data_IF_338131121538
#
_entry.id   IF_338131121538
#
_cell.length_a   1.000
_cell.length_b   1.000
_cell.length_c   1.000
_cell.angle_alpha   90.00
_cell.angle_beta   90.00
_cell.angle_gamma   90.00
#
_symmetry.space_group_name_H-M   'P 1'
#
loop_
_entity.id
_entity.type
_entity.pdbx_description
1 polymer ?
#
# COMPACT_ATOMS: atom_id res chain seq x y z
N UNK A 1 16.56 -20.14 7.34
CA UNK A 1 15.52 -19.34 6.23
C UNK A 1 15.89 -18.16 6.68
N UNK A 2 16.32 -17.21 5.26
CA UNK A 2 16.41 -15.71 5.18
C UNK A 2 15.53 -15.08 4.54
N UNK A 3 14.95 -14.04 5.13
CA UNK A 3 14.31 -12.86 4.64
C UNK A 3 14.86 -12.16 3.63
N UNK A 4 14.24 -11.74 2.71
CA UNK A 4 14.98 -11.19 1.17
C UNK A 4 14.19 -9.71 1.89
N UNK A 5 15.22 -8.69 1.56
CA UNK A 5 14.31 -7.09 0.99
C UNK A 5 13.91 -7.13 0.00
N UNK A 6 12.84 -6.56 -0.32
CA UNK A 6 12.32 -6.09 -1.54
C UNK A 6 12.35 -4.88 -2.13
N UNK A 7 13.24 -4.07 -2.78
CA UNK A 7 13.07 -2.57 -3.18
C UNK A 7 13.07 -2.75 -5.10
N UNK A 8 11.81 -1.59 -5.35
CA UNK A 8 12.20 -1.15 -6.51
C UNK A 8 11.68 0.44 -6.76
N UNK A 9 12.64 0.65 -7.89
CA UNK A 9 12.10 2.30 -8.18
C UNK A 9 10.90 2.97 -8.73
N UNK A 10 9.92 1.44 -9.06
CA UNK A 10 8.69 1.68 -9.24
C UNK A 10 7.93 2.28 -8.43
N UNK A 11 8.17 2.25 -6.98
CA UNK A 11 7.37 2.68 -6.15
C UNK A 11 8.01 3.84 -4.91
N UNK A 12 7.14 4.54 -4.36
CA UNK A 12 8.04 5.58 -3.03
C UNK A 12 9.22 4.81 -2.70
N UNK A 13 9.93 5.68 -2.40
CA UNK A 13 10.91 5.41 -2.07
C UNK A 13 11.02 5.45 -0.41
N UNK A 14 11.35 4.20 0.14
CA UNK A 14 11.40 4.09 1.70
C UNK A 14 12.76 5.40 2.49
N UNK A 15 11.97 5.51 3.86
CA UNK A 15 13.27 6.01 4.46
C UNK A 15 14.38 4.94 4.79
N UNK A 16 15.33 5.57 5.33
CA UNK A 16 16.00 4.67 6.21
C UNK A 16 15.95 3.38 7.32
N UNK A 17 14.43 3.89 7.72
CA UNK A 17 14.41 3.08 9.07
C UNK A 17 13.14 1.94 8.40
N UNK A 18 12.68 1.59 7.52
CA UNK A 18 12.04 0.17 7.11
C UNK A 18 12.57 0.13 5.45
N UNK A 19 12.12 -0.84 4.91
CA UNK A 19 11.73 -1.32 3.98
C UNK A 19 10.83 -1.56 3.00
N UNK A 20 10.54 -1.29 1.85
CA UNK A 20 9.21 -1.19 1.11
C UNK A 20 8.57 -2.71 1.19
N UNK A 21 9.42 -3.95 1.58
CA UNK A 21 8.89 -5.23 1.48
C UNK A 21 9.66 -5.93 2.18
N UNK A 22 9.08 -7.31 3.21
CA UNK A 22 10.39 -8.38 3.04
C UNK A 22 9.10 -9.47 2.88
N UNK A 23 10.41 -10.45 1.92
CA UNK A 23 9.72 -11.65 1.43
C UNK A 23 10.14 -12.79 2.36
N UNK A 24 9.35 -13.21 2.98
CA UNK A 24 9.81 -14.31 3.72
C UNK A 24 8.73 -15.78 3.93
N UNK A 25 9.39 -16.92 4.22
CA UNK A 25 8.56 -17.95 4.48
C UNK A 25 7.14 -18.36 3.43
N UNK A 26 7.15 -18.24 2.28
CA UNK A 26 6.08 -18.24 1.19
C UNK A 26 5.43 -16.72 1.37
N UNK A 27 5.64 -15.53 2.07
CA UNK A 27 4.98 -14.79 2.43
C UNK A 27 5.78 -13.23 1.90
N UNK A 28 4.60 -12.45 1.60
CA UNK A 28 5.49 -10.67 0.85
C UNK A 28 4.71 -9.94 1.90
N UNK A 29 5.76 -9.26 2.88
CA UNK A 29 4.62 -8.45 3.55
C UNK A 29 5.58 -6.72 3.41
N UNK A 30 4.37 -5.92 2.88
CA UNK A 30 4.42 -4.66 2.75
C UNK A 30 4.69 -3.98 4.16
N UNK A 31 5.72 -3.17 4.19
CA UNK A 31 5.20 -1.56 5.22
C UNK A 31 4.12 -0.92 4.51
N UNK A 32 4.21 0.05 5.27
CA UNK A 32 2.64 0.84 4.92
C UNK A 32 2.97 1.99 3.83
N UNK A 33 2.18 2.09 3.29
CA UNK A 33 2.72 2.57 1.65
C UNK A 33 1.07 3.79 1.80
N UNK A 34 2.55 4.87 1.42
CA UNK A 34 1.45 5.90 1.07
C UNK A 34 1.73 6.31 -0.08
N UNK A 35 0.60 7.38 -0.55
CA UNK A 35 0.37 8.00 -2.11
C UNK A 35 1.53 8.62 -2.54
N UNK A 36 2.98 8.36 -2.17
CA UNK A 36 3.96 9.22 -2.80
C UNK A 36 4.44 9.02 -4.55
N UNK A 37 4.16 9.78 -4.95
CA UNK A 37 5.05 9.21 -6.32
C UNK A 37 6.15 9.14 -6.27
N UNK A 38 6.89 8.23 -6.99
CA UNK A 38 8.44 7.22 -7.14
C UNK A 38 9.23 8.64 -7.76
N UNK A 39 8.74 8.76 -9.09
CA UNK A 39 9.26 9.88 -9.78
C UNK A 39 9.18 11.09 -9.25
N UNK A 40 8.38 11.79 -8.52
CA UNK A 40 8.67 13.34 -7.79
C UNK A 40 9.03 13.20 -5.98
N UNK A 41 9.19 11.98 -5.63
CA UNK A 41 8.98 11.84 -3.99
C UNK A 41 8.05 12.92 -3.33
N UNK A 42 7.18 13.67 -3.90
CA UNK A 42 6.00 13.97 -3.11
C UNK A 42 4.59 13.24 -3.58
N UNK A 43 3.59 13.67 -2.31
CA UNK A 43 1.85 13.14 -2.54
C UNK A 43 1.62 13.46 -3.67
N UNK A 44 0.84 12.17 -4.31
CA UNK A 44 0.40 12.30 -5.70
C UNK A 44 -1.39 12.14 -5.03
N UNK A 45 -2.20 13.37 -5.82
CA UNK A 45 -3.64 12.86 -5.25
C UNK A 45 -3.62 13.76 -4.15
N UNK A 46 -4.82 14.42 -4.82
CA UNK A 46 -5.61 15.51 -3.57
C UNK A 46 -7.01 14.43 -2.73
N UNK A 47 -7.52 13.95 -3.49
CA UNK A 47 -9.11 13.32 -2.67
C UNK A 47 -8.55 11.86 -2.57
N UNK A 48 -9.19 10.94 -1.34
CA UNK A 48 -9.16 10.03 -0.95
C UNK A 48 -9.19 8.70 -1.93
N UNK A 49 -9.34 9.31 -3.17
CA UNK A 49 -9.87 8.10 -4.30
C UNK A 49 -8.47 8.00 -5.14
N UNK A 50 -8.05 9.70 -5.31
CA UNK A 50 -6.45 9.46 -5.94
C UNK A 50 -5.68 9.11 -5.31
N UNK A 51 -5.34 9.05 -3.76
CA UNK A 51 -4.25 8.93 -2.68
C UNK A 51 -4.70 7.50 -2.73
N UNK A 52 -5.61 6.65 -2.70
CA UNK A 52 -5.93 5.21 -2.34
C UNK A 52 -5.37 4.54 -3.70
N UNK A 53 -5.71 4.96 -5.21
CA UNK A 53 -5.12 4.57 -6.33
C UNK A 53 -3.59 4.57 -6.69
N UNK A 54 -2.94 5.43 -5.94
CA UNK A 54 -1.33 5.74 -5.93
C UNK A 54 -1.18 4.57 -4.74
N UNK A 55 -1.71 4.33 -3.94
CA UNK A 55 -1.07 3.00 -2.93
C UNK A 55 -1.10 2.30 -3.19
N UNK A 56 -2.24 1.72 -3.40
CA UNK A 56 -2.10 0.23 -4.57
C UNK A 56 -1.47 0.45 -5.92
N UNK A 57 -0.92 1.67 -6.40
CA UNK A 57 -0.22 1.53 -7.81
C UNK A 57 0.93 0.96 -7.10
N UNK A 58 1.80 1.74 -6.04
CA UNK A 58 3.12 1.50 -5.61
C UNK A 58 3.62 0.06 -5.14
N UNK A 59 2.04 -0.55 -4.23
CA UNK A 59 2.16 -1.80 -3.71
C UNK A 59 2.08 -2.86 -4.34
N UNK A 60 1.38 -2.74 -5.77
CA UNK A 60 1.21 -3.58 -7.08
C UNK A 60 2.94 -3.54 -7.66
N UNK A 61 3.82 -2.34 -7.84
CA UNK A 61 5.02 -2.51 -8.17
C UNK A 61 5.84 -3.20 -7.35
N UNK A 62 5.37 -3.27 -6.16
CA UNK A 62 6.54 -3.54 -4.90
C UNK A 62 6.19 -5.27 -4.90
N UNK A 63 4.81 -5.72 -4.89
CA UNK A 63 4.83 -7.04 -5.20
C UNK A 63 5.54 -7.54 -6.23
N UNK A 64 5.18 -7.24 -7.72
CA UNK A 64 5.55 -7.39 -8.83
C UNK A 64 7.18 -7.39 -8.75
N UNK A 65 8.21 -6.68 -8.10
CA UNK A 65 9.28 -7.00 -8.02
C UNK A 65 9.37 -7.76 -7.11
N UNK A 66 8.59 -8.49 -6.55
CA UNK A 66 8.82 -9.67 -5.41
C UNK A 66 8.44 -11.18 -6.21
N UNK A 67 8.02 -10.86 -7.42
CA UNK A 67 7.72 -12.30 -8.52
C UNK A 67 6.45 -12.70 -8.02
N UNK A 68 5.14 -11.59 -7.18
CA UNK A 68 3.73 -11.62 -6.97
C UNK A 68 2.93 -10.58 -7.83
N UNK A 69 1.81 -10.65 -7.10
CA UNK A 69 0.61 -9.22 -7.95
C UNK A 69 -0.22 -8.93 -6.85
N UNK A 70 -1.19 -7.92 -6.73
CA UNK A 70 -2.23 -7.67 -6.09
C UNK A 70 -3.36 -9.09 -5.98
N UNK A 71 -3.68 -9.98 -7.24
CA UNK A 71 -4.54 -10.80 -6.86
C UNK A 71 -4.21 -12.00 -5.55
N UNK A 72 -2.77 -12.09 -5.27
CA UNK A 72 -2.17 -12.55 -4.27
C UNK A 72 -2.50 -12.08 -3.02
N UNK A 73 -2.82 -10.75 -3.09
CA UNK A 73 -3.22 -10.80 -1.36
C UNK A 73 -3.86 -11.31 -0.58
N UNK A 74 -3.34 -11.45 0.39
CA UNK A 74 -3.96 -12.48 1.58
C UNK A 74 -5.09 -11.40 2.63
N UNK A 75 -4.47 -10.20 2.82
CA UNK A 75 -4.81 -9.77 4.04
C UNK A 75 -4.04 -8.33 3.47
N UNK A 76 -4.61 -7.53 4.13
CA UNK A 76 -4.63 -5.88 3.88
C UNK A 76 -4.97 -4.75 5.31
N UNK A 77 -4.08 -3.63 5.74
CA UNK A 77 -4.29 -2.75 6.99
C UNK A 77 -4.77 -1.44 6.20
N UNK A 78 -5.47 -0.85 6.19
CA UNK A 78 -5.67 0.22 5.73
C UNK A 78 -5.84 1.50 7.41
N UNK A 79 -4.86 2.60 7.12
CA UNK A 79 -4.70 3.44 8.02
C UNK A 79 -5.70 4.74 7.61
N UNK A 80 -6.06 5.56 7.98
CA UNK A 80 -6.85 6.70 7.45
C UNK A 80 -6.58 7.58 8.39
N UNK A 81 -6.09 9.00 7.78
CA UNK A 81 -6.12 10.39 9.08
C UNK A 81 -7.78 10.66 8.86
N UNK A 82 -8.16 10.54 8.53
CA UNK A 82 -9.98 10.82 8.62
C UNK A 82 -10.77 9.95 8.20
N UNK A 83 -11.65 9.76 9.38
CA UNK A 83 -13.04 8.87 8.99
C UNK A 83 -13.87 9.15 8.52
N UNK A 84 -13.90 10.34 7.83
CA UNK A 84 -14.65 10.95 6.59
C UNK A 84 -14.61 10.44 5.36
N UNK A 85 -13.06 9.62 4.89
CA UNK A 85 -12.66 8.99 3.90
C UNK A 85 -12.97 7.71 3.62
N UNK A 86 -13.73 7.21 4.72
CA UNK A 86 -13.98 5.54 4.73
C UNK A 86 -14.31 5.42 3.55
N UNK A 87 -15.82 6.07 2.93
CA UNK A 87 -16.69 5.68 2.15
C UNK A 87 -15.72 5.77 0.74
N UNK A 88 -15.35 7.03 0.38
CA UNK A 88 -14.40 7.47 -0.68
C UNK A 88 -12.93 6.78 -0.98
N UNK A 89 -12.50 6.13 0.01
CA UNK A 89 -11.44 4.97 0.39
C UNK A 89 -12.08 3.83 -0.45
N UNK A 90 -13.47 3.31 -0.28
CA UNK A 90 -14.03 1.99 -0.83
C UNK A 90 -14.54 2.03 -2.22
N UNK A 91 -15.02 3.22 -2.41
CA UNK A 91 -14.93 3.58 -4.12
C UNK A 91 -13.88 3.24 -4.92
N UNK A 92 -12.93 3.63 -4.90
CA UNK A 92 -11.58 3.40 -5.25
C UNK A 92 -11.39 1.96 -5.15
N UNK A 93 -11.50 1.52 -4.47
CA UNK A 93 -10.65 0.12 -3.63
C UNK A 93 -11.67 -1.20 -4.44
N UNK A 94 -13.02 -0.89 -4.65
CA UNK A 94 -13.75 -1.90 -5.34
C UNK A 94 -13.43 -2.49 -6.65
N UNK A 95 -12.44 -0.77 -7.16
CA UNK A 95 -11.93 -1.01 -8.94
C UNK A 95 -11.17 -1.98 -8.97
N UNK A 96 -9.71 -2.07 -7.86
CA UNK A 96 -9.06 -2.61 -8.17
C UNK A 96 -9.49 -4.12 -7.33
N UNK A 97 -10.13 -4.52 -6.07
CA UNK A 97 -10.68 -5.79 -5.85
C UNK A 97 -12.23 -6.10 -5.99
N UNK A 98 -12.68 -6.15 -7.55
CA UNK A 98 -13.92 -6.21 -8.04
C UNK A 98 -15.04 -7.76 -7.15
N UNK A 99 -13.65 -8.56 -6.99
CA UNK A 99 -13.90 -9.84 -6.49
C UNK A 99 -13.19 -10.89 -5.95
N UNK A 100 -13.60 -11.47 -4.41
CA UNK A 100 -12.69 -12.39 -3.98
C UNK A 100 -11.99 -11.29 -3.24
N UNK A 101 -12.20 -10.25 -2.71
CA UNK A 101 -11.44 -9.30 -1.90
C UNK A 101 -10.47 -9.81 -0.65
N UNK A 102 -9.31 -8.81 -0.21
CA UNK A 102 -8.37 -9.82 0.55
C UNK A 102 -9.03 -9.29 2.24
N UNK A 103 -8.58 -10.37 3.16
CA UNK A 103 -9.29 -9.70 4.34
C UNK A 103 -8.74 -8.49 4.51
N UNK A 104 -9.40 -7.18 5.39
CA UNK A 104 -9.18 -6.59 5.44
C UNK A 104 -9.57 -5.63 6.77
N UNK A 105 -8.86 -4.93 7.39
CA UNK A 105 -8.78 -3.79 8.52
C UNK A 105 -8.13 -2.84 8.26
N UNK A 106 -8.53 -2.08 9.45
CA UNK A 106 -8.04 -0.57 9.62
C UNK A 106 -8.34 0.19 11.17
N UNK A 107 -7.71 1.48 11.21
CA UNK A 107 -7.13 2.40 11.73
C UNK A 107 -7.50 3.80 11.67
N UNK A 108 -7.99 4.54 12.52
CA UNK A 108 -7.48 5.98 12.11
C UNK A 108 -6.79 6.39 12.72
N UNK A 109 -5.55 7.54 12.29
CA UNK A 109 -4.29 7.68 12.40
C UNK A 109 -3.76 8.99 12.57
N UNK A 110 -3.77 10.08 12.89
CA UNK A 110 -3.41 11.70 12.64
C UNK A 110 -2.11 11.45 11.52
N UNK A 111 -2.41 11.87 10.41
CA UNK A 111 -1.47 12.15 8.94
C UNK A 111 -0.01 12.68 10.05
N UNK A 112 0.94 12.76 9.74
CA UNK A 112 2.35 13.75 10.31
C UNK A 112 2.89 14.36 9.14
N UNK A 113 2.33 14.05 7.97
CA UNK A 113 2.80 14.80 6.75
C UNK A 113 1.41 15.52 6.11
N UNK A 114 1.74 16.68 6.07
CA UNK A 114 0.43 17.75 5.41
C UNK A 114 -0.14 16.99 4.16
N UNK A 115 -1.62 16.32 3.86
CA UNK A 115 -2.02 16.17 3.08
C UNK A 115 -2.32 14.83 2.91
N UNK A 116 -1.59 14.03 3.37
CA UNK A 116 -1.31 12.27 3.84
C UNK A 116 -2.71 11.95 4.05
N UNK A 117 -3.62 11.12 3.40
CA UNK A 117 -5.38 10.43 3.86
C UNK A 117 -5.03 9.00 4.17
N UNK A 118 -3.87 8.54 3.42
CA UNK A 118 -4.46 7.11 3.48
C UNK A 118 -2.82 6.39 3.88
N UNK A 119 -2.92 5.36 4.68
CA UNK A 119 -1.94 4.21 3.91
C UNK A 119 -2.01 3.11 4.18
N UNK A 120 -1.25 2.21 3.03
CA UNK A 120 -2.03 0.77 3.02
C UNK A 120 -0.68 -0.02 3.20
N UNK A 121 -0.80 -1.24 4.13
CA UNK A 121 -0.35 -2.17 4.20
C UNK A 121 -0.87 -3.61 3.77
N UNK A 122 -0.08 -4.52 3.38
CA UNK A 122 -0.45 -5.76 2.80
C UNK A 122 0.23 -7.51 3.13
N UNK A 123 0.13 -8.36 2.92
CA UNK A 123 0.73 -8.98 3.10
C UNK A 123 -0.21 -10.51 2.06
N UNK A 124 0.97 -10.83 1.18
CA UNK A 124 0.69 -11.45 -0.13
C UNK A 124 0.95 -12.55 0.05
N UNK A 125 0.88 -13.82 -0.85
CA UNK A 125 1.76 -15.10 -1.25
C UNK A 125 3.14 -14.77 -2.27
N UNK A 126 4.12 -15.33 -1.79
CA UNK A 126 4.95 -15.17 -3.07
C UNK A 126 4.72 -15.67 -4.08
#
# INVERSE_FOLDING_TARGET
>A
MTRQIVFTTKAAKPPATYSQAVKAAGLIFTSGTTPHDPATGAIKGVTIQEQTRQCLTNIAAILEEAGSSLDKIVSVTIVLADEGDFQGMNEEWVKWFPSNPPARHGAKLPARIPGLKVSIAAIAEA
#
